data_IF_935223073636
#
_entry.id   IF_935223073636
#
_cell.length_a   1.000
_cell.length_b   1.000
_cell.length_c   1.000
_cell.angle_alpha   90.00
_cell.angle_beta   90.00
_cell.angle_gamma   90.00
#
_symmetry.space_group_name_H-M   'P 1'
#
loop_
_entity.id
_entity.type
_entity.pdbx_description
1 polymer ?
#
# COMPACT_ATOMS: atom_id res chain seq x y z
N UNK A 1 -9.01 -20.82 -11.52
CA UNK A 1 -10.69 -20.31 -11.34
C UNK A 1 -11.27 -21.74 -10.37
N UNK A 2 -10.76 -21.02 -9.00
CA UNK A 2 -11.20 -21.41 -8.01
C UNK A 2 -12.62 -21.25 -7.72
N UNK A 3 -13.73 -21.85 -7.78
CA UNK A 3 -15.47 -21.17 -7.66
C UNK A 3 -15.37 -21.25 -5.62
N UNK A 4 -15.25 -20.15 -5.48
CA UNK A 4 -14.90 -19.37 -4.00
C UNK A 4 -16.66 -19.15 -3.60
N UNK A 5 -17.10 -20.96 -3.20
CA UNK A 5 -18.39 -21.21 -2.68
C UNK A 5 -18.13 -21.27 -1.65
N UNK A 6 -18.03 -20.18 -0.88
CA UNK A 6 -18.59 -19.86 0.82
C UNK A 6 -19.33 -18.94 0.60
N UNK A 7 -20.69 -18.63 0.46
CA UNK A 7 -21.64 -18.04 0.49
C UNK A 7 -21.34 -16.79 2.05
N UNK A 8 -20.62 -16.00 2.28
CA UNK A 8 -20.48 -15.25 3.65
C UNK A 8 -21.50 -14.53 3.62
N UNK A 9 -22.65 -15.18 4.89
CA UNK A 9 -23.30 -14.95 5.47
C UNK A 9 -23.39 -13.30 5.33
N UNK A 10 -24.75 -12.43 5.54
CA UNK A 10 -24.61 -11.28 5.36
C UNK A 10 -23.78 -9.97 5.71
N UNK A 11 -23.96 -8.87 4.75
CA UNK A 11 -23.32 -7.55 4.56
C UNK A 11 -23.10 -7.52 5.58
N UNK A 12 -23.34 -7.81 7.25
CA UNK A 12 -23.15 -7.24 8.71
C UNK A 12 -22.66 -8.74 9.37
N UNK A 13 -22.08 -9.44 8.66
CA UNK A 13 -21.22 -10.91 9.47
C UNK A 13 -19.74 -10.26 9.40
N UNK A 14 -19.19 -10.37 10.67
CA UNK A 14 -17.99 -10.24 10.81
C UNK A 14 -16.97 -11.17 9.63
N UNK A 15 -16.11 -10.52 9.46
CA UNK A 15 -14.69 -11.14 8.34
C UNK A 15 -13.84 -11.23 9.38
N UNK A 16 -13.01 -12.62 8.75
CA UNK A 16 -11.42 -12.74 9.44
C UNK A 16 -10.57 -13.03 8.50
N UNK A 17 -8.96 -12.33 8.67
CA UNK A 17 -8.47 -11.32 7.90
C UNK A 17 -7.26 -11.97 8.05
N UNK A 18 -5.89 -11.89 7.32
CA UNK A 18 -4.73 -12.01 7.71
C UNK A 18 -4.43 -10.41 7.44
N UNK A 19 -3.74 -10.20 8.23
CA UNK A 19 -2.51 -8.58 8.18
C UNK A 19 -1.44 -9.20 8.30
N UNK A 20 -0.38 -9.27 7.40
CA UNK A 20 1.40 -8.95 7.36
C UNK A 20 1.32 -7.88 7.14
N UNK A 21 2.33 -7.59 8.51
CA UNK A 21 3.06 -6.44 8.83
C UNK A 21 4.12 -6.19 8.97
N UNK A 22 5.37 -5.35 7.85
CA UNK A 22 6.63 -5.52 8.07
C UNK A 22 7.05 -4.31 7.83
N UNK A 23 7.11 -4.09 9.39
CA UNK A 23 8.12 -2.77 9.36
C UNK A 23 9.83 -2.30 9.12
N UNK A 24 10.10 -1.39 8.81
CA UNK A 24 11.71 -1.56 8.25
C UNK A 24 11.37 -0.37 7.26
N UNK A 25 12.78 0.27 7.27
CA UNK A 25 13.04 1.23 6.06
C UNK A 25 12.64 1.38 4.96
N UNK A 26 11.63 2.24 4.47
CA UNK A 26 10.92 2.86 3.53
C UNK A 26 11.78 3.63 2.97
N UNK A 27 12.14 3.78 1.79
CA UNK A 27 12.58 5.09 0.81
C UNK A 27 11.64 5.69 0.41
N UNK A 28 12.36 7.14 1.00
CA UNK A 28 11.71 8.77 1.24
C UNK A 28 10.55 8.77 2.12
N UNK A 29 11.03 8.04 3.32
CA UNK A 29 10.26 8.16 4.33
C UNK A 29 11.36 9.04 5.40
N UNK A 30 10.40 9.49 6.44
CA UNK A 30 11.31 10.75 7.40
C UNK A 30 11.37 9.38 9.02
N UNK A 31 11.70 8.44 8.78
CA UNK A 31 12.06 7.69 9.99
C UNK A 31 13.55 7.76 10.30
N UNK A 32 13.59 7.46 12.10
CA UNK A 32 15.11 8.29 12.45
C UNK A 32 16.19 7.16 11.29
N UNK A 33 17.26 8.38 11.70
CA UNK A 33 18.55 7.66 10.97
C UNK A 33 18.89 6.54 11.02
N UNK A 34 18.62 5.96 12.74
CA UNK A 34 18.99 4.76 12.93
C UNK A 34 18.34 3.43 12.54
N UNK A 35 17.07 3.57 12.34
CA UNK A 35 16.39 2.69 12.22
C UNK A 35 16.53 1.88 10.68
N UNK A 36 16.73 0.66 10.72
CA UNK A 36 16.63 -0.31 9.50
C UNK A 36 17.87 0.09 8.96
N UNK A 37 18.95 0.74 9.17
CA UNK A 37 20.13 0.72 8.48
C UNK A 37 20.74 -1.00 7.92
N UNK A 38 20.22 -1.83 8.79
CA UNK A 38 21.40 -2.96 8.33
C UNK A 38 20.76 -3.79 7.34
N UNK A 39 19.19 -2.95 7.15
CA UNK A 39 18.23 -3.93 6.09
C UNK A 39 17.49 -4.75 6.88
N UNK A 40 17.55 -4.62 7.92
CA UNK A 40 16.36 -5.56 8.40
C UNK A 40 15.34 -5.30 8.37
N UNK A 41 14.06 -6.18 8.52
CA UNK A 41 12.92 -5.78 8.81
C UNK A 41 12.17 -6.87 9.90
N UNK A 42 11.50 -6.04 10.80
CA UNK A 42 10.30 -6.85 11.34
C UNK A 42 8.89 -7.13 11.11
N UNK A 43 8.93 -7.94 10.77
CA UNK A 43 7.46 -8.75 10.02
C UNK A 43 6.97 -9.40 11.16
N UNK A 44 5.69 -9.50 11.02
CA UNK A 44 4.82 -10.94 12.11
C UNK A 44 3.21 -10.83 10.63
N UNK A 45 2.72 -11.41 11.26
CA UNK A 45 1.10 -11.93 11.00
C UNK A 45 0.60 -12.21 11.51
N UNK A 46 -0.59 -11.82 11.56
CA UNK A 46 -1.95 -11.38 12.19
C UNK A 46 -2.71 -11.80 12.15
N UNK A 47 -4.09 -13.04 12.50
CA UNK A 47 -5.30 -12.53 12.11
C UNK A 47 -6.27 -11.73 12.22
N UNK A 48 -6.95 -11.11 12.19
CA UNK A 48 -8.14 -10.43 12.52
C UNK A 48 -9.60 -10.78 12.43
N UNK A 49 -10.23 -10.33 12.84
CA UNK A 49 -11.64 -10.35 12.71
C UNK A 49 -12.28 -8.71 12.44
N UNK A 50 -12.58 -8.62 11.25
CA UNK A 50 -13.46 -7.54 11.26
C UNK A 50 -14.76 -7.47 11.52
N UNK A 51 -14.94 -6.35 12.54
CA UNK A 51 -16.88 -6.42 13.32
C UNK A 51 -17.85 -5.53 12.20
N UNK A 52 -18.54 -5.44 11.92
CA UNK A 52 -19.37 -3.95 11.46
C UNK A 52 -20.04 -3.34 12.81
N UNK A 53 -19.71 -3.62 13.66
CA UNK A 53 -20.39 -2.78 15.20
C UNK A 53 -19.47 -1.53 15.40
N UNK A 54 -19.97 -0.78 15.72
CA UNK A 54 -18.82 0.50 16.49
C UNK A 54 -18.47 0.78 17.43
N UNK A 55 -17.37 0.97 17.66
CA UNK A 55 -16.54 0.94 18.73
C UNK A 55 -17.60 1.95 19.84
N UNK A 56 -17.52 1.62 21.48
CA UNK A 56 -18.27 2.18 22.58
C UNK A 56 -17.57 3.74 22.50
N UNK A 57 -16.01 3.60 22.93
CA UNK A 57 -15.27 5.26 22.64
C UNK A 57 -15.21 6.21 21.60
N UNK A 58 -14.85 4.84 20.30
CA UNK A 58 -14.75 5.74 19.32
C UNK A 58 -15.56 5.36 17.96
N UNK A 59 -16.77 5.86 18.44
CA UNK A 59 -18.03 5.91 17.47
C UNK A 59 -17.67 6.14 16.01
N UNK A 60 -16.70 6.30 15.25
CA UNK A 60 -16.69 6.91 14.10
C UNK A 60 -15.65 5.77 13.70
N UNK A 61 -15.45 4.85 14.84
CA UNK A 61 -14.91 3.45 14.23
C UNK A 61 -15.65 2.24 14.39
N UNK A 62 -15.47 1.49 13.79
CA UNK A 62 -15.45 -0.04 13.91
C UNK A 62 -15.00 -0.62 14.70
N UNK A 63 -14.92 -2.15 15.44
CA UNK A 63 -14.83 -2.68 15.91
C UNK A 63 -13.60 -3.76 15.04
N UNK A 64 -12.19 -3.78 15.44
CA UNK A 64 -11.39 -5.15 15.28
C UNK A 64 -10.85 -5.75 16.24
N UNK A 65 -11.05 -6.90 16.20
CA UNK A 65 -10.87 -7.78 17.25
C UNK A 65 -9.96 -9.07 16.62
N UNK A 66 -9.06 -9.63 17.83
CA UNK A 66 -7.71 -10.50 17.44
C UNK A 66 -8.56 -12.26 18.05
N UNK A 67 -8.99 -13.28 17.30
CA UNK A 67 -9.26 -14.48 17.38
C UNK A 67 -8.52 -14.89 18.53
N UNK A 68 -9.37 -15.31 19.70
CA UNK A 68 -8.83 -15.70 20.94
C UNK A 68 -7.78 -17.30 21.27
N UNK A 69 -6.93 -17.25 21.51
CA UNK A 69 -5.54 -17.91 22.17
C UNK A 69 -4.76 -17.62 20.53
N UNK A 70 -4.97 -16.38 19.61
CA UNK A 70 -3.93 -16.47 18.71
C UNK A 70 -2.54 -15.61 19.67
N UNK A 71 -1.87 -16.06 19.70
CA UNK A 71 -0.10 -15.96 20.02
C UNK A 71 0.62 -16.04 18.45
N UNK A 72 1.16 -14.49 18.34
CA UNK A 72 1.73 -14.12 16.84
C UNK A 72 3.24 -13.75 17.89
N UNK A 73 3.89 -14.78 17.22
CA UNK A 73 5.34 -14.86 17.30
C UNK A 73 6.43 -14.43 16.08
N UNK A 74 7.53 -14.12 16.82
CA UNK A 74 8.70 -13.51 15.93
C UNK A 74 9.94 -14.08 16.42
N UNK A 75 10.95 -14.52 15.54
CA UNK A 75 11.95 -14.73 16.26
C UNK A 75 13.43 -13.58 15.69
N UNK A 76 13.62 -13.39 17.07
CA UNK A 76 14.50 -12.07 16.85
C UNK A 76 15.49 -12.74 17.84
N UNK A 77 16.90 -11.27 17.81
CA UNK A 77 18.08 -11.61 18.02
C UNK A 77 18.08 -11.86 19.97
N UNK A 78 17.17 -11.81 20.28
CA UNK A 78 16.81 -12.01 21.72
C UNK A 78 16.10 -13.06 21.76
N UNK A 79 15.88 -14.13 21.10
CA UNK A 79 14.77 -15.06 21.41
C UNK A 79 13.52 -14.77 20.64
N UNK A 80 12.77 -15.64 21.09
CA UNK A 80 10.74 -15.80 20.53
C UNK A 80 10.32 -14.29 21.19
N UNK A 81 10.00 -13.17 20.43
CA UNK A 81 9.51 -12.66 20.59
C UNK A 81 7.83 -12.17 20.55
N UNK A 82 6.67 -12.01 21.33
CA UNK A 82 5.56 -12.28 21.21
C UNK A 82 4.90 -10.67 20.89
N UNK A 83 4.09 -10.87 20.00
CA UNK A 83 3.23 -9.55 19.73
C UNK A 83 2.24 -9.51 20.10
N UNK A 84 1.68 -8.45 20.89
CA UNK A 84 0.25 -8.34 22.06
C UNK A 84 -0.42 -6.98 21.35
N UNK A 85 -1.39 -7.63 20.76
CA UNK A 85 -2.95 -6.49 20.13
C UNK A 85 -3.53 -6.59 21.02
N UNK A 86 -3.99 -5.01 21.56
CA UNK A 86 -5.14 -5.16 22.94
C UNK A 86 -6.34 -4.96 21.82
N UNK A 87 -6.65 -4.07 20.93
CA UNK A 87 -7.41 -3.82 20.12
C UNK A 87 -7.08 -3.12 19.23
N UNK A 88 -8.29 -2.92 18.13
CA UNK A 88 -8.33 -2.26 16.96
C UNK A 88 -9.42 -1.38 16.94
N UNK A 89 -9.49 -1.04 15.32
CA UNK A 89 -10.73 -0.35 14.55
C UNK A 89 -10.51 -0.09 13.43
N UNK A 90 -11.52 -0.11 12.76
CA UNK A 90 -11.15 0.49 11.26
C UNK A 90 -12.55 1.34 10.63
N UNK A 91 -12.32 2.22 9.44
CA UNK A 91 -13.12 3.09 9.20
C UNK A 91 -13.08 2.55 7.59
N UNK A 92 -13.78 3.29 6.45
CA UNK A 92 -13.57 3.65 5.11
C UNK A 92 -13.92 4.79 4.90
N UNK A 93 -12.94 5.60 4.49
CA UNK A 93 -13.40 6.54 3.83
C UNK A 93 -13.70 6.67 1.81
N UNK A 94 -14.88 7.31 1.93
CA UNK A 94 -15.70 7.30 0.67
C UNK A 94 -14.91 7.98 -0.31
N UNK A 95 -14.49 7.83 -1.62
CA UNK A 95 -13.55 8.99 -2.31
C UNK A 95 -14.67 10.87 -2.47
N UNK A 96 -13.84 11.26 -2.25
CA UNK A 96 -14.38 12.72 -1.47
C UNK A 96 -15.82 12.79 -2.95
N UNK A 97 -15.93 12.45 -4.18
CA UNK A 97 -16.98 13.03 -5.27
C UNK A 97 -17.96 11.78 -5.19
N UNK A 98 -18.28 11.92 -4.35
CA UNK A 98 -19.37 10.79 -4.06
C UNK A 98 -20.77 10.18 -5.17
N UNK A 99 -20.03 9.95 -6.36
CA UNK A 99 -21.39 9.95 -7.24
C UNK A 99 -20.70 9.84 -8.88
N UNK A 100 -20.50 8.37 -9.04
CA UNK A 100 -20.02 8.08 -10.84
C UNK A 100 -18.48 8.46 -11.11
N UNK A 101 -17.58 8.32 -10.08
CA UNK A 101 -15.96 7.96 -10.35
C UNK A 101 -15.72 6.37 -9.67
N UNK A 102 -16.78 5.84 -11.21
CA UNK A 102 -16.05 4.29 -10.94
C UNK A 102 -14.79 3.26 -11.10
N UNK A 103 -14.39 2.97 -10.34
CA UNK A 103 -13.01 2.53 -10.23
C UNK A 103 -11.97 3.40 -9.58
N UNK A 104 -12.43 4.48 -8.77
CA UNK A 104 -11.41 5.24 -7.81
C UNK A 104 -11.42 4.10 -6.42
N UNK A 105 -10.32 3.98 -5.83
CA UNK A 105 -10.08 3.52 -4.55
C UNK A 105 -10.91 3.99 -3.53
N UNK A 106 -11.45 3.74 -2.85
CA UNK A 106 -12.01 3.77 -1.33
C UNK A 106 -10.51 3.63 -0.45
N UNK A 107 -10.66 4.55 0.56
CA UNK A 107 -9.35 4.78 1.54
C UNK A 107 -9.88 3.28 2.63
N UNK A 108 -9.23 2.24 2.93
CA UNK A 108 -9.45 1.66 4.16
C UNK A 108 -8.46 2.08 5.27
N UNK A 109 -9.01 3.03 6.08
CA UNK A 109 -7.85 3.38 7.57
C UNK A 109 -8.22 2.06 8.91
N UNK A 110 -6.97 1.73 9.42
CA UNK A 110 -7.08 1.12 10.14
C UNK A 110 -5.97 1.49 11.35
N UNK A 111 -6.05 0.78 12.80
CA UNK A 111 -5.63 1.34 13.58
C UNK A 111 -5.54 -0.35 14.42
N UNK A 112 -3.89 -0.64 15.28
CA UNK A 112 -4.08 -1.76 16.12
C UNK A 112 -3.40 -1.05 17.19
N UNK A 113 -4.01 -0.94 18.78
CA UNK A 113 -3.54 -0.78 19.82
C UNK A 113 -1.99 -1.96 20.49
N UNK A 114 -0.87 -1.86 20.39
CA UNK A 114 -0.04 -2.51 20.48
C UNK A 114 0.79 -2.69 21.98
N UNK A 115 0.81 -3.76 22.59
CA UNK A 115 0.87 -3.69 24.03
C UNK A 115 2.17 -3.57 24.88
N UNK A 116 3.01 -4.01 23.84
CA UNK A 116 4.22 -4.30 24.65
C UNK A 116 5.24 -4.08 23.35
N UNK A 117 6.71 -3.55 23.39
CA UNK A 117 7.59 -3.30 22.63
C UNK A 117 8.14 -4.30 21.58
N UNK A 118 8.59 -4.24 20.23
CA UNK A 118 9.11 -5.19 19.76
C UNK A 118 10.37 -4.96 19.13
N UNK A 119 11.47 -5.62 19.15
CA UNK A 119 12.80 -5.28 18.52
C UNK A 119 13.02 -6.74 17.61
N UNK A 120 13.48 -6.38 16.62
CA UNK A 120 14.51 -7.61 15.55
C UNK A 120 15.42 -6.35 15.40
N UNK A 121 16.70 -6.69 15.68
CA UNK A 121 18.37 -6.06 15.32
C UNK A 121 18.38 -4.46 15.20
N UNK A 122 18.78 -3.69 14.45
CA UNK A 122 17.90 -2.28 14.36
C UNK A 122 16.82 -1.30 14.28
N UNK A 123 15.46 -2.37 13.79
CA UNK A 123 14.27 -2.40 13.45
C UNK A 123 13.98 -1.80 15.40
N UNK A 124 12.97 -1.48 15.74
CA UNK A 124 12.17 -1.15 17.10
C UNK A 124 11.22 -0.62 16.68
N UNK A 125 9.83 -1.11 16.85
CA UNK A 125 8.49 -0.91 17.43
C UNK A 125 7.73 -0.73 18.73
N UNK A 126 7.67 0.57 19.15
CA UNK A 126 7.28 0.78 20.33
C UNK A 126 5.85 0.57 20.77
N UNK A 127 5.66 -0.40 21.87
CA UNK A 127 4.27 0.20 22.40
C UNK A 127 3.20 1.46 22.07
N UNK A 128 2.30 0.98 22.03
CA UNK A 128 1.29 2.45 21.20
C UNK A 128 0.73 1.85 19.97
N UNK A 129 -0.04 2.82 19.44
CA UNK A 129 -1.12 2.66 18.32
C UNK A 129 -0.42 2.63 17.11
N UNK A 130 -0.63 1.58 16.20
CA UNK A 130 -0.11 1.76 14.85
C UNK A 130 -1.45 2.17 14.11
N UNK A 131 -1.34 2.78 13.08
CA UNK A 131 -2.10 3.18 11.87
C UNK A 131 -1.85 2.82 10.66
N UNK A 132 -2.60 2.03 9.98
CA UNK A 132 -2.56 1.28 8.81
C UNK A 132 -3.67 1.74 7.82
N UNK A 133 -3.04 2.42 7.03
CA UNK A 133 -3.78 2.92 5.56
C UNK A 133 -3.61 2.05 4.49
N UNK A 134 -4.87 1.40 3.39
CA UNK A 134 -4.83 1.22 2.28
C UNK A 134 -6.09 1.29 1.16
N UNK A 135 -5.28 1.09 -0.08
CA UNK A 135 -6.75 1.48 -0.61
C UNK A 135 -7.42 0.17 -1.47
N UNK A 136 -8.97 -0.06 -1.16
CA UNK A 136 -9.78 -1.12 -1.59
C UNK A 136 -10.26 -0.89 -2.58
N UNK A 137 -10.91 -1.58 -2.94
CA UNK A 137 -11.50 -1.72 -4.38
C UNK A 137 -12.74 -2.65 -4.56
N UNK A 138 -14.21 -2.65 -4.92
CA UNK A 138 -15.42 -3.94 -5.03
C UNK A 138 -14.55 -4.26 -6.32
N UNK A 139 -14.88 -5.59 -6.56
CA UNK A 139 -14.70 -6.16 -7.99
C UNK A 139 -15.23 -5.57 -8.77
N UNK A 140 -16.12 -4.74 -9.39
CA UNK A 140 -16.10 -3.99 -9.96
C UNK A 140 -15.58 -2.34 -10.53
N UNK A 141 -15.74 -2.25 -9.37
CA UNK A 141 -14.27 -1.31 -9.17
C UNK A 141 -13.12 -1.31 -9.50
N UNK A 142 -12.61 -2.35 -9.26
CA UNK A 142 -11.33 -3.10 -9.79
C UNK A 142 -10.52 -3.56 -11.16
N UNK A 143 -11.87 -3.76 -11.52
CA UNK A 143 -12.11 -4.51 -13.15
C UNK A 143 -12.20 -2.89 -14.15
N UNK A 144 -13.15 -2.09 -13.69
CA UNK A 144 -12.93 -0.73 -14.70
C UNK A 144 -11.67 0.05 -13.90
N UNK A 145 -11.15 0.06 -12.75
CA UNK A 145 -9.91 0.88 -12.60
C UNK A 145 -8.68 0.00 -13.27
N UNK A 146 -8.83 -0.96 -13.59
CA UNK A 146 -7.85 -1.30 -14.45
C UNK A 146 -7.81 -1.40 -15.94
N UNK A 147 -9.11 -1.47 -16.37
CA UNK A 147 -9.06 -0.46 -17.58
C UNK A 147 -8.75 1.26 -17.95
N UNK A 148 -8.86 1.40 -16.80
CA UNK A 148 -8.74 3.07 -16.93
C UNK A 148 -7.37 3.39 -16.50
N UNK A 149 -6.21 2.15 -16.21
CA UNK A 149 -5.03 2.13 -15.93
C UNK A 149 -3.84 1.69 -17.46
N UNK A 150 -4.67 0.76 -18.54
CA UNK A 150 -3.70 0.70 -19.69
C UNK A 150 -3.52 1.43 -20.38
N UNK A 151 -4.33 3.02 -20.24
CA UNK A 151 -4.14 3.99 -21.29
C UNK A 151 -2.41 4.86 -20.73
N UNK A 152 -2.72 4.57 -19.36
CA UNK A 152 -1.17 4.92 -18.67
C UNK A 152 -0.69 4.36 -19.15
N UNK A 153 -0.35 3.35 -19.18
CA UNK A 153 0.83 2.06 -18.94
C UNK A 153 1.61 1.65 -20.31
N UNK A 154 0.38 2.15 -21.54
CA UNK A 154 0.72 1.78 -22.60
C UNK A 154 1.74 3.13 -23.05
N UNK A 155 1.31 4.49 -22.90
CA UNK A 155 1.74 5.50 -22.67
C UNK A 155 3.01 5.71 -22.61
N UNK A 156 3.01 4.87 -20.93
CA UNK A 156 4.43 5.48 -20.82
C UNK A 156 5.29 3.89 -21.00
N UNK A 157 4.92 2.76 -21.80
CA UNK A 157 5.87 2.00 -22.21
C UNK A 157 6.12 2.52 -23.79
N UNK A 158 5.47 2.76 -24.55
CA UNK A 158 5.49 3.86 -25.78
C UNK A 158 6.87 4.87 -25.74
N UNK A 159 6.27 5.28 -24.90
CA UNK A 159 7.64 6.82 -24.93
C UNK A 159 8.77 6.25 -24.22
N UNK A 160 8.77 5.04 -23.43
CA UNK A 160 9.95 4.69 -23.28
C UNK A 160 10.81 3.87 -24.40
N UNK A 161 9.73 3.01 -24.98
CA UNK A 161 10.37 2.30 -26.40
C UNK A 161 10.80 2.88 -27.79
N UNK A 162 10.25 4.51 -27.71
CA UNK A 162 10.97 5.10 -28.56
C UNK A 162 11.85 5.80 -28.01
N UNK A 163 11.83 6.08 -26.76
CA UNK A 163 12.99 6.60 -26.42
C UNK A 163 14.36 5.60 -26.76
N UNK A 164 14.38 4.49 -26.03
CA UNK A 164 15.22 3.15 -26.58
C UNK A 164 15.42 2.91 -27.62
N UNK A 165 14.89 3.12 -28.77
CA UNK A 165 14.78 3.36 -30.18
C UNK A 165 15.62 4.45 -30.97
N UNK A 166 15.45 5.39 -30.40
CA UNK A 166 15.88 6.30 -30.62
C UNK A 166 17.76 6.11 -30.21
N UNK A 167 17.94 5.64 -28.89
CA UNK A 167 19.07 5.45 -28.47
C UNK A 167 19.94 4.14 -29.00
N UNK A 168 19.08 3.26 -29.83
CA UNK A 168 19.73 1.90 -30.23
C UNK A 168 21.07 2.51 -31.52
N UNK A 169 22.39 1.57 -31.15
CA UNK A 169 23.36 2.08 -31.85
C UNK A 169 23.32 1.52 -33.18
N UNK A 170 22.39 0.45 -33.52
CA UNK A 170 22.66 -0.03 -34.66
C UNK A 170 21.38 0.98 -35.87
N UNK A 171 20.10 1.56 -35.65
CA UNK A 171 19.26 1.82 -35.73
C UNK A 171 18.60 3.33 -35.47
N UNK A 172 18.70 3.70 -34.52
CA UNK A 172 18.88 4.90 -33.99
C UNK A 172 19.67 5.93 -34.72
N UNK A 173 19.66 7.15 -33.68
CA UNK A 173 19.99 8.69 -34.70
C UNK A 173 21.33 8.92 -34.53
N UNK A 174 22.02 8.72 -35.96
CA UNK A 174 23.30 8.75 -35.98
C UNK A 174 23.85 10.20 -36.07
N UNK A 175 22.86 11.14 -35.83
CA UNK A 175 23.36 12.21 -35.61
C UNK A 175 24.28 12.51 -34.50
N UNK A 176 23.72 11.53 -33.43
CA UNK A 176 24.89 11.97 -32.46
C UNK A 176 26.07 11.28 -32.46
N UNK A 177 26.62 10.71 -33.49
CA UNK A 177 27.72 9.80 -33.15
C UNK A 177 28.96 11.21 -33.64
N UNK A 178 28.59 12.36 -33.92
CA UNK A 178 29.32 13.68 -34.06
C UNK A 178 30.04 13.65 -35.02
N UNK A 179 29.46 13.41 -36.71
CA UNK A 179 29.74 13.57 -37.69
C UNK A 179 30.18 15.10 -38.36
N UNK A 180 28.72 15.98 -37.85
CA UNK A 180 28.23 17.23 -37.52
C UNK A 180 27.79 18.08 -36.35
N UNK A 181 28.48 18.89 -36.04
CA UNK A 181 28.31 19.86 -34.94
C UNK A 181 26.39 20.20 -34.94
N UNK A 182 26.12 20.72 -35.98
CA UNK A 182 24.84 21.06 -36.63
C UNK A 182 23.54 20.34 -36.36
N UNK A 183 23.79 18.89 -36.42
CA UNK A 183 22.90 17.52 -36.38
C UNK A 183 23.04 17.06 -35.42
N UNK A 184 24.39 17.15 -34.51
CA UNK A 184 23.99 16.88 -33.44
C UNK A 184 23.71 17.02 -32.33
N UNK A 185 23.66 18.81 -32.33
CA UNK A 185 22.68 19.76 -31.87
C UNK A 185 21.67 19.31 -31.98
N UNK A 186 21.33 19.57 -32.95
CA UNK A 186 19.58 18.97 -33.33
C UNK A 186 19.30 17.68 -32.39
N UNK A 187 19.85 16.75 -32.79
CA UNK A 187 19.73 15.49 -31.94
C UNK A 187 19.83 15.69 -30.95
N UNK A 188 21.04 16.12 -29.91
CA UNK A 188 20.45 16.17 -28.63
C UNK A 188 18.95 16.77 -28.02
N UNK A 189 18.96 17.91 -29.09
CA UNK A 189 17.27 18.70 -28.48
C UNK A 189 16.37 17.43 -28.38
N UNK A 190 15.88 16.63 -29.93
CA UNK A 190 15.13 15.87 -30.23
C UNK A 190 15.27 14.57 -28.93
N UNK A 191 16.70 14.35 -28.56
CA UNK A 191 16.69 13.59 -27.42
C UNK A 191 16.02 14.17 -25.56
N UNK A 192 16.34 15.40 -25.82
CA UNK A 192 16.06 15.78 -24.49
C UNK A 192 14.29 15.83 -24.20
N UNK A 193 14.01 15.77 -25.62
CA UNK A 193 12.37 15.87 -25.86
C UNK A 193 11.60 14.47 -25.32
N UNK A 194 12.45 13.45 -26.00
CA UNK A 194 11.98 12.64 -25.37
C UNK A 194 12.42 11.89 -24.26
N UNK A 195 13.45 12.18 -23.56
CA UNK A 195 13.49 11.95 -22.42
C UNK A 195 12.46 12.97 -21.64
N UNK A 196 12.29 13.86 -21.89
CA UNK A 196 11.19 14.80 -21.05
C UNK A 196 9.92 13.78 -21.30
N UNK A 197 9.62 13.55 -22.44
CA UNK A 197 7.64 12.86 -22.30
C UNK A 197 7.76 11.46 -21.74
N UNK A 198 9.17 11.21 -21.58
CA UNK A 198 9.14 9.66 -21.14
C UNK A 198 8.78 10.08 -19.39
N UNK A 199 9.57 10.85 -18.86
CA UNK A 199 10.03 11.16 -17.54
C UNK A 199 8.24 11.76 -17.64
N UNK A 200 7.60 12.78 -18.00
CA UNK A 200 6.58 13.08 -17.80
C UNK A 200 5.45 11.83 -17.79
N UNK A 201 5.21 11.07 -19.17
CA UNK A 201 4.23 10.29 -18.85
C UNK A 201 4.73 9.00 -18.00
N UNK A 202 6.20 8.86 -17.36
CA UNK A 202 5.94 8.18 -16.58
C UNK A 202 5.58 8.92 -14.62
N UNK A 203 5.64 9.78 -14.97
CA UNK A 203 4.82 10.68 -13.40
C UNK A 203 3.82 10.61 -13.38
N UNK A 204 2.97 10.81 -14.64
CA UNK A 204 1.65 10.68 -14.73
C UNK A 204 1.02 9.21 -14.05
N UNK A 205 1.62 8.55 -15.00
CA UNK A 205 1.78 6.88 -14.61
C UNK A 205 1.26 6.21 -12.97
N UNK A 206 3.10 7.02 -12.53
CA UNK A 206 3.04 6.89 -10.79
C UNK A 206 1.75 7.97 -10.19
N UNK A 207 1.42 9.00 -10.53
CA UNK A 207 0.28 9.70 -9.87
C UNK A 207 -1.34 8.50 -10.04
N UNK A 208 -1.47 7.73 -11.28
CA UNK A 208 -2.47 7.08 -11.44
C UNK A 208 -2.44 6.06 -10.59
N UNK A 209 -1.01 4.84 -10.46
CA UNK A 209 -1.08 3.64 -9.58
C UNK A 209 -1.48 4.67 -8.29
N UNK A 210 -0.99 5.86 -7.98
CA UNK A 210 -2.07 5.69 -6.66
C UNK A 210 -2.72 5.48 -5.79
N UNK A 211 -4.04 5.78 -7.01
CA UNK A 211 -5.29 6.22 -7.55
C UNK A 211 -6.46 4.70 -7.94
N UNK A 212 -5.79 4.03 -9.02
CA UNK A 212 -6.02 3.12 -9.61
C UNK A 212 -5.60 1.70 -9.43
N UNK A 213 -5.85 0.59 -9.56
CA UNK A 213 -5.41 -0.56 -9.30
C UNK A 213 -4.27 -0.89 -10.57
N UNK A 214 -3.17 -1.62 -10.12
CA UNK A 214 -2.15 -1.89 -10.96
C UNK A 214 -2.07 -3.12 -11.41
N UNK A 215 -2.01 -3.54 -13.04
CA UNK A 215 -1.82 -4.65 -13.61
C UNK A 215 -1.25 -5.66 -12.81
N UNK A 216 0.45 -4.40 -12.87
CA UNK A 216 1.60 -5.85 -12.01
C UNK A 216 1.19 -6.51 -10.80
N UNK A 217 -0.25 -6.34 -10.17
CA UNK A 217 -0.33 -6.87 -8.75
C UNK A 217 -1.37 -7.86 -9.15
N UNK A 218 -2.27 -8.08 -10.82
CA UNK A 218 -3.83 -8.08 -10.34
C UNK A 218 -3.81 -10.03 -10.65
N UNK A 219 -2.39 -10.65 -10.82
CA UNK A 219 -2.26 -12.30 -10.47
C UNK A 219 -2.04 -12.58 -8.66
N UNK A 220 -1.40 -11.89 -8.10
CA UNK A 220 -1.59 -11.62 -6.35
C UNK A 220 -2.83 -11.22 -5.47
N UNK A 221 -4.02 -10.71 -6.32
CA UNK A 221 -4.71 -10.13 -5.80
C UNK A 221 -5.94 -11.21 -4.81
N UNK A 222 -5.95 -11.25 -3.94
CA UNK A 222 -6.99 -11.96 -3.02
C UNK A 222 -8.25 -11.26 -2.77
N UNK A 223 -9.51 -11.77 -3.32
CA UNK A 223 -11.04 -11.25 -2.86
C UNK A 223 -11.46 -11.34 -1.87
N UNK A 224 -11.75 -10.98 -1.11
CA UNK A 224 -12.74 -10.74 0.53
C UNK A 224 -13.68 -10.18 0.71
N UNK A 225 -14.99 -11.16 1.41
CA UNK A 225 -15.94 -9.97 2.27
C UNK A 225 -15.07 -9.11 3.47
N UNK A 226 -15.58 -7.90 3.10
CA UNK A 226 -15.39 -6.77 4.50
C UNK A 226 -17.14 -6.83 5.20
N UNK A 227 -17.32 -6.26 6.27
CA UNK A 227 -18.00 -6.02 6.93
C UNK A 227 -19.01 -4.60 6.50
N UNK A 228 -20.12 -4.51 6.05
CA UNK A 228 -20.71 -3.64 5.49
C UNK A 228 -20.15 -3.76 3.85
N UNK A 229 -19.98 -4.66 2.95
CA UNK A 229 -19.79 -4.66 1.60
C UNK A 229 -20.39 -6.15 1.53
N UNK A 230 -21.40 -6.10 0.49
CA UNK A 230 -22.08 -7.34 -0.15
C UNK A 230 -21.13 -8.10 -1.10
N UNK A 231 -20.18 -7.05 -1.53
CA UNK A 231 -19.41 -7.64 -2.75
C UNK A 231 -18.12 -7.65 -2.31
N UNK A 232 -17.62 -9.06 -3.04
CA UNK A 232 -15.83 -9.02 -2.41
C UNK A 232 -15.08 -8.04 -2.67
N UNK A 233 -14.01 -7.74 -1.67
CA UNK A 233 -13.05 -6.54 -2.20
C UNK A 233 -11.71 -6.63 -2.24
N UNK A 234 -10.60 -6.05 -2.50
CA UNK A 234 -9.39 -6.49 -2.56
C UNK A 234 -8.36 -4.85 -1.64
N UNK A 235 -7.97 -5.39 -0.85
CA UNK A 235 -7.21 -4.16 0.37
C UNK A 235 -6.09 -4.06 -0.99
N UNK A 236 -5.39 -3.35 -1.69
CA UNK A 236 -3.92 -2.99 -1.93
C UNK A 236 -3.11 -2.20 -0.70
N UNK A 237 -2.15 -3.37 -0.03
CA UNK A 237 -1.32 -2.83 0.34
C UNK A 237 -1.02 -1.55 0.53
N UNK A 238 -0.67 -0.65 1.29
CA UNK A 238 0.07 1.05 1.30
C UNK A 238 1.13 1.00 1.88
N UNK A 239 0.63 1.39 2.86
CA UNK A 239 1.25 2.69 4.05
C UNK A 239 1.00 1.47 5.82
N UNK A 240 1.83 1.51 6.60
CA UNK A 240 1.99 1.82 7.54
C UNK A 240 2.44 3.00 8.83
N UNK A 241 1.87 3.45 9.59
CA UNK A 241 2.40 4.58 10.47
C UNK A 241 2.25 4.67 11.53
N UNK A 242 3.29 5.33 12.63
CA UNK A 242 2.75 5.18 13.63
C UNK A 242 3.16 6.66 14.43
N UNK A 243 2.34 7.22 15.10
CA UNK A 243 1.91 8.21 15.80
C UNK A 243 3.85 8.44 16.76
N UNK A 244 4.37 9.66 16.45
CA UNK A 244 5.86 9.91 16.92
C UNK A 244 5.13 11.05 17.76
N UNK A 245 5.31 11.04 18.96
CA UNK A 245 5.23 11.79 19.78
C UNK A 245 6.87 12.85 20.03
N UNK A 246 6.95 13.18 19.24
CA UNK A 246 8.34 14.49 19.10
C UNK A 246 8.35 15.14 20.59
N UNK A 247 8.99 14.86 21.52
CA UNK A 247 9.51 15.59 22.59
C UNK A 247 9.83 16.64 22.38
N UNK A 248 10.76 17.30 21.18
CA UNK A 248 11.97 18.00 20.47
C UNK A 248 11.27 19.15 20.28
N UNK A 249 10.31 19.58 19.56
CA UNK A 249 9.16 20.38 19.01
C UNK A 249 8.45 20.68 20.02
N UNK A 250 8.65 21.74 20.95
CA UNK A 250 7.21 22.11 21.68
C UNK A 250 6.69 23.07 21.22
N UNK A 251 7.01 23.93 20.20
CA UNK A 251 6.64 25.41 20.16
C UNK A 251 5.46 25.24 18.81
N UNK A 252 5.22 23.92 18.22
CA UNK A 252 4.10 23.79 17.44
C UNK A 252 3.55 22.24 17.34
N UNK A 253 3.09 21.77 18.26
CA UNK A 253 3.02 20.26 18.02
C UNK A 253 1.79 19.83 16.95
N UNK A 254 2.55 20.25 15.86
CA UNK A 254 1.89 18.67 14.67
C UNK A 254 2.35 17.52 14.66
N UNK A 255 0.73 16.71 14.91
CA UNK A 255 1.44 15.29 14.88
C UNK A 255 1.34 14.97 13.76
N UNK A 256 3.01 13.86 13.82
CA UNK A 256 3.43 13.37 12.37
C UNK A 256 3.09 12.17 12.59
N UNK A 257 2.78 11.52 11.42
CA UNK A 257 2.44 10.00 11.21
C UNK A 257 3.41 9.72 10.25
N UNK A 258 4.79 9.32 10.39
CA UNK A 258 5.70 8.99 9.38
C UNK A 258 5.46 7.48 9.02
N UNK A 259 6.05 7.22 7.79
CA UNK A 259 5.56 5.86 7.17
C UNK A 259 6.39 4.75 7.73
N UNK A 260 6.30 3.64 8.34
CA UNK A 260 7.15 2.90 9.11
C UNK A 260 7.47 1.96 8.38
N UNK A 261 6.52 1.25 7.29
CA UNK A 261 6.49 -0.22 6.44
C UNK A 261 5.14 -0.27 6.11
N UNK A 262 5.36 -1.75 5.61
CA UNK A 262 3.93 -1.41 4.90
C UNK A 262 3.30 -3.12 5.41
N UNK A 263 2.18 -3.00 5.44
CA UNK A 263 1.62 -3.75 6.04
C UNK A 263 0.27 -4.69 4.31
N UNK A 264 0.26 -5.79 4.40
CA UNK A 264 -0.86 -6.56 3.39
C UNK A 264 -2.41 -7.25 4.46
N UNK A 265 -3.38 -7.26 4.15
CA UNK A 265 -4.84 -7.99 3.91
C UNK A 265 -4.80 -9.01 3.04
N UNK A 266 -4.78 -10.33 3.31
CA UNK A 266 -4.95 -11.40 2.81
C UNK A 266 -6.69 -11.57 3.65
N UNK A 267 -7.79 -12.56 2.71
CA UNK A 267 -8.60 -12.67 3.54
C UNK A 267 -8.46 -13.97 4.03
N UNK A 268 -9.08 -14.77 5.15
CA UNK A 268 -9.21 -15.65 5.58
C UNK A 268 -10.69 -16.62 5.58
N UNK A 269 -10.66 -17.94 5.00
CA UNK A 269 -12.00 -18.41 5.35
C UNK A 269 -12.50 -18.40 6.80
N UNK A 270 -13.83 -17.83 6.93
CA UNK A 270 -14.42 -17.50 8.23
C UNK A 270 -14.69 -19.11 8.78
N UNK A 271 -14.19 -19.47 9.87
CA UNK A 271 -14.08 -20.64 10.74
C UNK A 271 -15.84 -20.98 11.02
N UNK A 272 -16.23 -22.03 9.71
CA UNK A 272 -17.52 -22.88 10.36
C UNK A 272 -18.25 -23.19 11.65
#
# INVERSE_FOLDING_TARGET
GNEVTGLCSSPWAPALWRFVVNVGREGGTEMPEAWGVSGARLAFSLDVIAQPDRDEKEPEWRCLTIPEGEEVNFVSNEGVQSVRIRKGGWNMELPPNGGNKKGIATKLNLWLDLENDLKRNDVELSAGRLYLSANCWREEEWERGLQNMYPYLDAAEYAQQALEKALNHETGDRRLDGNDAVDTVKAYKDMAELVRDRDETKRRLREKERQLPSPRNSESVEFGYWPGSIEPFVVNPTCLNTKIENKQFVFFGSEQYPDIGTWKAIPLESPE
#
